data_IF_711998136782
#
_entry.id   IF_711998136782
#
_cell.length_a   1.000
_cell.length_b   1.000
_cell.length_c   1.000
_cell.angle_alpha   90.00
_cell.angle_beta   90.00
_cell.angle_gamma   90.00
#
_symmetry.space_group_name_H-M   'P 1'
#
loop_
_entity.id
_entity.type
_entity.pdbx_description
1 polymer ?
#
# COMPACT_ATOMS: atom_id res chain seq x y z
N UNK A 1 -10.75 -11.51 15.62
CA UNK A 1 -10.54 -10.68 14.20
C UNK A 1 -11.93 -10.76 13.67
N UNK A 2 -12.36 -9.14 13.90
CA UNK A 2 -13.43 -8.00 12.69
C UNK A 2 -12.87 -7.77 11.42
N UNK A 3 -13.93 -7.46 10.44
CA UNK A 3 -13.94 -7.30 9.21
C UNK A 3 -12.78 -6.12 9.11
N UNK A 4 -13.41 -5.57 10.18
CA UNK A 4 -12.65 -3.70 10.41
C UNK A 4 -11.53 -3.71 10.52
N UNK A 5 -11.06 -4.41 11.94
CA UNK A 5 -9.57 -5.33 12.62
C UNK A 5 -8.69 -5.39 10.84
N UNK A 6 -9.18 -6.12 9.92
CA UNK A 6 -8.75 -6.49 9.18
C UNK A 6 -8.80 -5.36 7.78
N UNK A 7 -9.86 -4.82 7.30
CA UNK A 7 -9.87 -3.91 6.57
C UNK A 7 -8.62 -3.00 7.00
N UNK A 8 -8.22 -2.29 8.57
CA UNK A 8 -7.79 -1.73 8.68
C UNK A 8 -6.18 -2.16 8.69
N UNK A 9 -5.89 -3.02 8.86
CA UNK A 9 -4.52 -4.07 8.92
C UNK A 9 -4.27 -3.73 7.55
N UNK A 10 -4.86 -4.20 5.97
CA UNK A 10 -4.51 -3.71 4.67
C UNK A 10 -4.14 -2.98 4.58
N UNK A 11 -5.03 -1.65 5.73
CA UNK A 11 -4.28 -0.24 4.84
C UNK A 11 -3.18 -0.14 5.71
N UNK A 12 -2.85 -0.54 6.79
CA UNK A 12 -2.04 -0.48 7.65
C UNK A 12 -0.21 -0.81 7.04
N UNK A 13 -1.20 -1.82 5.72
CA UNK A 13 0.39 -2.32 4.86
C UNK A 13 0.50 -1.04 3.96
N UNK A 14 -0.42 -0.53 3.44
CA UNK A 14 -0.34 0.52 2.67
C UNK A 14 0.39 1.49 3.02
N UNK A 15 0.28 1.75 4.13
CA UNK A 15 1.13 3.03 4.91
C UNK A 15 2.76 2.77 5.38
N UNK A 16 2.76 1.07 5.09
CA UNK A 16 4.36 0.60 5.36
C UNK A 16 4.23 -0.01 6.73
N UNK A 17 3.30 -0.25 7.43
CA UNK A 17 3.26 -0.83 8.51
C UNK A 17 3.15 -2.32 8.56
N UNK A 18 4.33 -3.29 8.70
CA UNK A 18 3.76 -4.39 8.42
C UNK A 18 2.86 -5.08 9.10
N UNK A 19 1.89 -5.99 8.63
CA UNK A 19 0.93 -6.54 9.37
C UNK A 19 0.93 -8.04 9.86
N UNK A 20 0.77 -8.63 11.22
CA UNK A 20 1.02 -9.80 11.80
C UNK A 20 0.36 -10.53 10.72
N UNK A 21 -0.55 -10.50 10.77
CA UNK A 21 -1.50 -11.64 10.01
C UNK A 21 -2.12 -11.35 9.10
N UNK A 22 -1.19 -10.89 7.92
CA UNK A 22 -1.86 -10.66 6.63
C UNK A 22 -2.60 -11.75 5.68
N UNK A 23 -2.09 -12.92 5.64
CA UNK A 23 -2.63 -13.76 5.25
C UNK A 23 -4.64 -13.70 5.65
N UNK A 24 -4.79 -14.14 7.01
CA UNK A 24 -5.95 -13.92 7.31
C UNK A 24 -6.75 -13.07 7.27
N UNK A 25 -6.09 -11.69 7.46
CA UNK A 25 -6.74 -10.23 7.19
C UNK A 25 -7.27 -10.35 5.47
N UNK A 26 -6.24 -10.45 4.07
CA UNK A 26 -6.59 -10.84 2.83
C UNK A 26 -7.64 -11.55 2.79
N UNK A 27 -7.37 -12.88 3.66
CA UNK A 27 -8.79 -14.15 3.28
C UNK A 27 -10.45 -13.29 3.51
N UNK A 28 -10.20 -12.62 5.01
CA UNK A 28 -10.99 -12.36 5.48
C UNK A 28 -11.92 -11.01 4.51
N UNK A 29 -11.24 -10.23 3.78
CA UNK A 29 -11.55 -9.10 3.57
C UNK A 29 -12.25 -9.86 1.64
N UNK A 30 -11.45 -10.46 1.20
CA UNK A 30 -11.62 -10.70 -0.17
C UNK A 30 -12.91 -11.85 -0.31
N UNK A 31 -13.04 -12.75 0.74
CA UNK A 31 -14.57 -13.46 1.05
C UNK A 31 -15.80 -12.31 1.81
N UNK A 32 -15.62 -11.53 2.06
CA UNK A 32 -16.95 -10.62 2.77
C UNK A 32 -17.48 -10.81 2.00
N UNK A 33 -18.64 -10.09 2.38
CA UNK A 33 -19.99 -9.13 1.40
C UNK A 33 -19.08 -8.19 1.24
N UNK A 34 -19.99 -7.46 -0.34
CA UNK A 34 -19.72 -6.37 -1.01
C UNK A 34 -20.54 -5.32 0.01
N UNK A 35 -21.85 -5.68 0.14
CA UNK A 35 -22.22 -4.98 1.55
C UNK A 35 -21.73 -4.44 2.58
N UNK A 36 -20.85 -5.46 3.31
CA UNK A 36 -20.35 -4.96 4.95
C UNK A 36 -19.09 -4.13 4.57
N UNK A 37 -18.42 -4.51 3.54
CA UNK A 37 -17.40 -3.43 2.77
C UNK A 37 -17.86 -2.07 2.72
N UNK A 38 -18.82 -1.95 2.14
CA UNK A 38 -19.62 -0.64 1.50
C UNK A 38 -20.19 0.41 2.80
N UNK A 39 -20.79 -0.54 4.04
CA UNK A 39 -21.10 0.04 4.88
C UNK A 39 -19.78 0.51 5.98
N UNK A 40 -18.60 -0.19 5.73
CA UNK A 40 -16.82 0.51 6.47
C UNK A 40 -16.61 1.65 5.51
N UNK A 41 -17.25 2.17 4.48
CA UNK A 41 -17.10 3.35 3.80
C UNK A 41 -15.13 3.22 3.26
N UNK A 42 -15.10 1.90 2.97
CA UNK A 42 -13.70 1.89 2.68
C UNK A 42 -12.55 1.61 1.62
N UNK A 43 -14.33 1.80 0.56
CA UNK A 43 -14.13 1.65 -1.17
C UNK A 43 -13.04 0.19 -1.53
N UNK A 44 -13.01 -0.41 -0.35
CA UNK A 44 -12.43 -1.69 -0.76
C UNK A 44 -13.08 -2.92 -2.12
N UNK A 45 -12.93 -3.20 -2.62
CA UNK A 45 -13.60 -3.89 -3.65
C UNK A 45 -12.92 -5.72 -3.41
N UNK A 46 -14.04 -6.69 -2.81
CA UNK A 46 -13.59 -7.92 -2.37
C UNK A 46 -13.55 -8.83 -3.53
N UNK A 47 -14.14 -8.47 -4.55
CA UNK A 47 -13.99 -9.39 -6.08
C UNK A 47 -12.86 -8.96 -6.44
N UNK A 48 -12.05 -7.62 -6.78
CA UNK A 48 -10.62 -7.33 -6.98
C UNK A 48 -9.59 -7.74 -6.21
N UNK A 49 -9.85 -7.98 -4.97
CA UNK A 49 -8.95 -9.11 -4.32
C UNK A 49 -9.16 -9.96 -4.54
N UNK A 50 -9.96 -11.02 -4.59
CA UNK A 50 -10.43 -12.46 -5.71
C UNK A 50 -9.50 -12.31 -6.85
N UNK A 51 -9.36 -11.27 -7.28
CA UNK A 51 -9.27 -10.92 -8.86
C UNK A 51 -7.40 -11.28 -8.93
N UNK A 52 -7.11 -10.41 -7.56
CA UNK A 52 -5.48 -10.28 -7.69
C UNK A 52 -4.73 -11.86 -7.37
N UNK A 53 -5.89 -12.32 -6.21
CA UNK A 53 -4.76 -13.74 -5.80
C UNK A 53 -4.87 -14.64 -6.91
N UNK A 54 -6.19 -14.58 -7.69
CA UNK A 54 -6.31 -15.71 -9.03
C UNK A 54 -5.52 -15.32 -10.06
N UNK A 55 -5.02 -14.07 -10.23
CA UNK A 55 -3.76 -13.84 -11.04
C UNK A 55 -2.44 -14.41 -10.36
N UNK A 56 -2.31 -14.37 -9.13
CA UNK A 56 -0.94 -14.49 -8.34
C UNK A 56 -1.05 -15.85 -8.35
N UNK A 57 -1.90 -17.22 -8.29
CA UNK A 57 -2.28 -18.27 -8.34
C UNK A 57 -1.81 -18.65 -9.95
N UNK A 58 -2.62 -17.80 -10.74
CA UNK A 58 -2.51 -18.40 -12.30
C UNK A 58 -0.86 -18.78 -12.43
N UNK A 59 0.26 -17.57 -12.11
CA UNK A 59 1.44 -17.97 -12.22
C UNK A 59 2.20 -19.27 -11.80
N UNK A 60 1.42 -20.09 -11.06
CA UNK A 60 2.36 -21.24 -10.09
C UNK A 60 1.31 -22.68 -10.40
N UNK A 61 -0.06 -22.48 -10.75
CA UNK A 61 -0.87 -23.48 -11.19
C UNK A 61 -1.25 -24.19 -12.53
N UNK A 62 -1.03 -23.08 -13.47
CA UNK A 62 -0.86 -23.20 -14.75
C UNK A 62 -2.39 -23.39 -15.87
N UNK A 63 -3.34 -23.37 -14.38
CA UNK A 63 -4.84 -22.69 -14.87
C UNK A 63 -4.81 -21.28 -15.21
N UNK A 64 -5.92 -20.85 -15.89
CA UNK A 64 -6.11 -19.30 -15.79
C UNK A 64 -6.86 -18.72 -15.15
N UNK A 65 -6.54 -17.77 -14.51
CA UNK A 65 -6.91 -16.73 -13.48
C UNK A 65 -8.72 -16.98 -13.38
N UNK A 66 -9.03 -16.70 -14.81
CA UNK A 66 -10.67 -16.84 -14.76
C UNK A 66 -10.88 -18.53 -13.92
N UNK A 67 -10.28 -19.27 -14.36
CA UNK A 67 -10.63 -20.68 -13.85
C UNK A 67 -10.94 -21.10 -12.45
N UNK A 68 -9.38 -20.24 -11.94
CA UNK A 68 -9.43 -20.32 -10.75
C UNK A 68 -9.90 -19.41 -9.92
N UNK A 69 -10.83 -18.43 -10.49
CA UNK A 69 -11.48 -16.98 -9.43
C UNK A 69 -12.82 -17.59 -9.46
N UNK A 70 -13.01 -18.59 -10.81
CA UNK A 70 -14.64 -19.31 -10.50
C UNK A 70 -14.60 -20.77 -9.35
N UNK A 71 -13.37 -21.08 -9.30
CA UNK A 71 -13.50 -21.93 -7.92
C UNK A 71 -13.19 -21.23 -6.61
N UNK A 72 -12.69 -20.06 -6.59
CA UNK A 72 -12.55 -19.34 -5.35
C UNK A 72 -14.43 -19.00 -4.61
N UNK A 73 -15.00 -19.83 -4.34
CA UNK A 73 -16.21 -19.14 -3.53
C UNK A 73 -16.07 -19.10 -2.14
N UNK A 74 -15.03 -19.40 -1.85
CA UNK A 74 -15.03 -19.41 -0.09
C UNK A 74 -13.41 -19.58 0.13
N UNK A 75 -12.71 -19.02 1.48
CA UNK A 75 -12.01 -19.01 1.96
C UNK A 75 -11.16 -20.74 1.86
N UNK A 76 -12.31 -21.70 2.24
CA UNK A 76 -11.77 -23.09 2.36
C UNK A 76 -11.57 -23.81 0.80
N UNK A 77 -12.10 -23.06 -0.36
CA UNK A 77 -12.57 -23.35 -1.26
C UNK A 77 -10.80 -23.35 -2.00
N UNK A 78 -10.58 -21.88 -1.89
CA UNK A 78 -9.45 -21.37 -2.33
C UNK A 78 -8.21 -22.23 -1.45
N UNK A 79 -8.48 -22.49 -0.56
CA UNK A 79 -7.43 -23.05 0.27
C UNK A 79 -7.32 -24.68 -0.12
N UNK A 80 -8.27 -25.15 -0.54
CA UNK A 80 -8.40 -26.28 -1.13
C UNK A 80 -7.45 -26.29 -2.43
N UNK A 81 -7.86 -25.43 -3.72
CA UNK A 81 -6.98 -25.17 -5.07
C UNK A 81 -5.55 -25.16 -4.62
N UNK A 82 -5.31 -24.24 -3.61
CA UNK A 82 -3.67 -23.93 -3.58
C UNK A 82 -3.31 -25.37 -2.87
N UNK A 83 -3.73 -25.93 -1.84
CA UNK A 83 -3.54 -26.90 -1.31
C UNK A 83 -2.93 -28.45 -2.59
N UNK A 84 -4.02 -28.17 -3.22
CA UNK A 84 -3.91 -28.82 -4.65
C UNK A 84 -2.77 -29.30 -5.54
N UNK A 85 -2.29 -27.82 -5.51
CA UNK A 85 -1.29 -26.95 -6.50
C UNK A 85 0.12 -27.20 -5.75
N UNK A 86 0.38 -27.42 -4.24
CA UNK A 86 1.87 -27.38 -3.45
C UNK A 86 1.81 -26.04 -3.35
N UNK A 87 1.03 -25.09 -3.64
CA UNK A 87 1.20 -23.73 -2.90
C UNK A 87 0.73 -23.53 -1.38
N UNK A 88 1.53 -22.67 -0.78
CA UNK A 88 1.53 -22.12 0.16
C UNK A 88 0.99 -20.87 0.50
N UNK A 89 -0.27 -20.79 0.39
CA UNK A 89 -1.13 -19.54 -0.28
C UNK A 89 -0.84 -18.05 1.26
N UNK A 90 -0.37 -18.28 2.52
CA UNK A 90 0.39 -17.55 3.59
C UNK A 90 1.91 -16.61 2.41
N UNK A 91 2.94 -17.64 2.23
CA UNK A 91 4.03 -16.92 1.24
C UNK A 91 3.77 -16.27 -0.23
N UNK A 92 2.98 -17.04 -0.73
CA UNK A 92 2.37 -16.23 -1.62
C UNK A 92 1.80 -14.58 -1.48
N UNK A 93 0.65 -14.52 -0.53
CA UNK A 93 0.20 -13.47 -0.42
C UNK A 93 0.82 -12.57 0.64
N UNK A 94 2.09 -12.50 0.83
CA UNK A 94 2.97 -12.34 1.37
C UNK A 94 4.20 -11.68 0.94
N UNK A 95 4.23 -12.75 -0.16
CA UNK A 95 5.40 -12.18 -1.26
C UNK A 95 4.99 -11.05 -2.44
N UNK A 96 3.64 -11.44 -2.74
CA UNK A 96 3.04 -10.90 -4.06
C UNK A 96 2.39 -9.72 -3.68
N UNK A 97 1.30 -9.94 -2.39
CA UNK A 97 0.28 -8.94 -1.88
C UNK A 97 1.00 -7.72 -1.03
N UNK A 98 1.33 -8.37 0.02
CA UNK A 98 2.29 -7.21 1.02
C UNK A 98 2.92 -6.36 0.22
N UNK A 99 2.77 -4.92 1.06
CA UNK A 99 2.89 -4.21 -0.01
C UNK A 99 3.56 -2.87 1.11
N UNK A 100 4.11 -3.08 2.65
CA UNK A 100 4.82 -2.77 3.54
C UNK A 100 6.13 -2.26 3.23
N UNK A 101 6.74 -3.40 2.44
CA UNK A 101 8.10 -3.07 1.64
C UNK A 101 8.16 -3.12 0.49
N UNK A 102 7.18 -2.78 0.13
CA UNK A 102 7.26 -2.23 -1.83
C UNK A 102 7.91 -0.95 -2.18
N UNK A 103 8.24 -0.38 -3.16
CA UNK A 103 8.27 0.33 -3.63
C UNK A 103 6.76 0.73 -4.06
N UNK A 104 6.56 2.47 -4.12
CA UNK A 104 5.62 3.38 -4.35
C UNK A 104 5.86 3.05 -5.95
N UNK A 105 4.95 3.02 -6.60
CA UNK A 105 5.24 2.88 -8.16
C UNK A 105 4.03 3.80 -9.11
N UNK A 106 3.05 4.24 -8.26
CA UNK A 106 1.75 5.00 -9.27
C UNK A 106 1.27 5.94 -8.13
N UNK A 107 1.42 7.51 -8.62
CA UNK A 107 0.69 8.81 -8.42
C UNK A 107 -0.53 8.52 -7.47
N UNK A 108 -1.35 7.31 -8.03
CA UNK A 108 -2.86 7.49 -6.66
C UNK A 108 -2.09 6.65 -5.45
N UNK A 109 -1.17 5.87 -5.56
CA UNK A 109 -0.75 5.42 -4.20
C UNK A 109 0.07 6.26 -3.34
N UNK A 110 1.29 6.88 -4.20
CA UNK A 110 1.77 7.83 -3.07
C UNK A 110 0.33 8.97 -2.68
N UNK A 111 -0.35 9.90 -3.77
CA UNK A 111 -1.64 10.39 -3.18
C UNK A 111 -1.90 10.03 -1.91
N UNK A 112 -3.10 8.36 -1.63
CA UNK A 112 -3.39 7.81 -1.14
C UNK A 112 -2.66 8.31 0.59
N UNK A 113 -1.18 7.67 0.53
CA UNK A 113 -0.11 7.60 1.74
C UNK A 113 -0.05 9.19 1.83
N UNK A 114 0.02 9.76 1.00
CA UNK A 114 -0.07 11.64 1.39
C UNK A 114 -1.09 12.18 2.44
N UNK A 115 -2.49 11.72 1.83
CA UNK A 115 -3.29 11.92 2.84
C UNK A 115 -3.35 11.56 4.77
N UNK A 116 -2.68 10.50 4.70
CA UNK A 116 -2.44 10.00 5.79
C UNK A 116 -1.85 10.87 6.77
N UNK A 117 -1.04 11.82 6.10
CA UNK A 117 0.12 13.22 6.74
C UNK A 117 1.43 12.56 7.27
N UNK A 118 2.22 13.25 7.49
CA UNK A 118 3.81 12.61 8.20
C UNK A 118 3.97 11.45 9.36
N UNK A 119 3.02 11.25 9.55
CA UNK A 119 3.10 9.80 10.73
C UNK A 119 3.12 8.64 9.98
N UNK A 120 2.94 8.36 8.81
CA UNK A 120 3.20 7.55 8.42
C UNK A 120 4.61 6.69 8.17
N UNK A 121 4.90 5.40 8.05
CA UNK A 121 6.28 5.32 7.88
C UNK A 121 6.32 5.59 6.11
N UNK A 122 5.56 5.43 5.63
CA UNK A 122 5.69 5.53 3.92
C UNK A 122 5.76 7.46 3.42
N UNK A 123 5.07 7.67 4.31
CA UNK A 123 5.04 9.39 4.09
C UNK A 123 6.62 9.93 2.98
N UNK A 124 7.43 9.82 3.29
CA UNK A 124 8.62 10.34 2.79
C UNK A 124 9.27 9.54 1.23
N UNK A 125 8.69 8.11 1.46
CA UNK A 125 8.98 7.85 -0.39
C UNK A 125 7.66 8.22 -1.35
N UNK A 126 6.48 8.16 -0.15
CA UNK A 126 5.53 8.64 -1.60
C UNK A 126 5.61 10.54 -1.75
N UNK A 127 6.44 11.40 -0.76
CA UNK A 127 6.78 12.47 -1.16
C UNK A 127 7.68 12.45 -2.50
N UNK A 128 9.06 11.87 -1.99
CA UNK A 128 10.13 11.66 -3.02
C UNK A 128 8.90 11.03 -4.33
N UNK A 129 8.46 10.28 -4.36
CA UNK A 129 7.89 9.40 -5.52
C UNK A 129 7.46 10.99 -6.24
N UNK A 130 6.27 11.81 -5.84
CA UNK A 130 5.60 13.16 -6.24
C UNK A 130 6.68 14.18 -7.16
N UNK A 131 7.95 13.99 -6.00
CA UNK A 131 8.35 14.99 -6.25
C UNK A 131 9.70 15.29 -7.22
N UNK A 132 9.96 13.76 -7.33
CA UNK A 132 11.28 13.12 -7.71
C UNK A 132 11.35 12.46 -9.34
N UNK A 133 10.53 11.32 -8.62
CA UNK A 133 10.47 10.06 -9.14
C UNK A 133 9.66 9.24 -10.33
N UNK A 134 8.07 10.02 -9.90
CA UNK A 134 6.85 9.61 -10.47
C UNK A 134 6.99 10.04 -11.70
N UNK A 135 6.83 9.40 -13.20
CA UNK A 135 6.14 9.59 -14.33
C UNK A 135 5.02 10.00 -14.56
N UNK A 136 4.22 8.79 -13.74
CA UNK A 136 2.38 9.27 -13.72
C UNK A 136 1.99 10.52 -12.96
N UNK A 137 3.06 11.38 -12.62
CA UNK A 137 2.52 12.82 -11.63
C UNK A 137 2.21 13.83 -12.58
N UNK A 138 1.12 14.05 -12.32
CA UNK A 138 0.44 15.65 -12.80
C UNK A 138 1.01 16.46 -12.71
N UNK A 139 1.92 17.18 -13.77
CA UNK A 139 2.88 18.57 -13.28
C UNK A 139 2.49 19.62 -12.55
N UNK A 140 1.20 19.92 -12.63
CA UNK A 140 0.91 20.37 -11.31
C UNK A 140 0.63 20.38 -10.03
N UNK A 141 0.44 18.52 -9.90
CA UNK A 141 0.61 18.53 -8.23
C UNK A 141 2.03 18.40 -8.05
N UNK A 142 3.16 18.38 -8.68
CA UNK A 142 4.54 18.27 -8.72
C UNK A 142 4.75 19.54 -8.01
N UNK A 143 4.47 20.52 -9.06
CA UNK A 143 5.01 22.12 -8.70
C UNK A 143 4.21 22.50 -7.31
N UNK A 144 3.16 21.98 -7.26
CA UNK A 144 2.34 22.27 -5.78
C UNK A 144 3.10 21.57 -4.73
N UNK A 145 3.45 20.56 -4.96
CA UNK A 145 4.11 19.66 -3.72
C UNK A 145 6.00 20.31 -3.27
N UNK A 146 6.51 20.31 -4.63
CA UNK A 146 7.88 21.46 -4.54
C UNK A 146 7.77 22.63 -3.76
N UNK A 147 6.72 23.62 -4.05
CA UNK A 147 6.31 24.41 -3.24
C UNK A 147 6.03 24.84 -1.96
N UNK A 148 5.27 23.61 -1.40
CA UNK A 148 5.02 23.54 -0.16
C UNK A 148 6.29 23.12 0.40
N UNK A 149 6.72 22.28 0.00
CA UNK A 149 8.37 21.77 0.59
C UNK A 149 9.66 22.98 0.84
N UNK A 150 9.49 23.83 -0.14
CA UNK A 150 10.35 25.28 -0.08
C UNK A 150 10.14 26.03 0.91
N UNK A 151 8.23 26.20 0.95
CA UNK A 151 7.92 27.34 2.11
C UNK A 151 8.16 26.46 3.47
N UNK A 152 8.01 24.66 3.57
CA UNK A 152 8.01 24.10 4.95
C UNK A 152 9.65 24.36 5.67
N UNK A 153 10.09 24.17 4.61
CA UNK A 153 12.10 24.71 4.68
C UNK A 153 12.43 26.10 4.91
N UNK A 154 11.57 27.19 4.35
CA UNK A 154 11.73 28.42 4.99
C UNK A 154 11.24 28.96 6.54
N UNK A 155 10.31 27.83 6.77
CA UNK A 155 9.63 28.12 8.07
C UNK A 155 10.89 27.32 9.22
N UNK A 156 10.91 26.30 8.52
CA UNK A 156 11.92 25.60 9.32
C UNK A 156 13.65 26.05 9.39
N UNK A 157 13.94 27.58 8.78
CA UNK A 157 15.19 27.97 8.56
C UNK A 157 15.98 27.59 8.33
N UNK A 158 15.46 26.12 6.97
CA UNK A 158 16.61 25.76 6.35
C UNK A 158 16.95 26.39 4.85
N UNK A 159 17.86 26.48 4.80
CA UNK A 159 18.68 27.62 3.85
C UNK A 159 19.01 26.41 3.30
N UNK A 160 19.15 26.62 2.12
CA UNK A 160 20.52 25.98 0.77
C UNK A 160 21.52 27.29 0.60
N UNK A 161 22.48 27.19 0.93
CA UNK A 161 23.48 27.84 0.54
C UNK A 161 24.07 28.22 -0.91
N UNK A 162 24.70 28.91 -1.37
CA UNK A 162 24.87 29.20 -2.98
C UNK A 162 25.93 27.87 -3.28
N UNK A 163 26.24 27.02 -2.16
CA UNK A 163 27.50 26.30 -2.78
C UNK A 163 26.52 24.52 -2.78
N UNK A 164 25.34 25.02 -2.35
CA UNK A 164 24.28 23.37 -2.12
C UNK A 164 24.25 22.57 -1.33
N UNK A 165 25.06 23.62 -0.38
CA UNK A 165 25.07 23.16 1.47
C UNK A 165 23.82 23.39 2.24
N UNK A 166 22.84 22.38 2.99
CA UNK A 166 22.08 22.67 3.43
C UNK A 166 21.98 22.88 4.60
N UNK A 167 21.84 23.68 5.19
CA UNK A 167 22.27 25.08 6.66
C UNK A 167 20.98 24.41 7.62
N UNK A 168 20.92 23.64 8.53
CA UNK A 168 19.93 22.95 9.62
C UNK A 168 20.16 24.01 10.68
N UNK A 169 19.35 24.95 11.42
CA UNK A 169 19.57 25.98 12.37
C UNK A 169 20.29 25.33 13.86
N UNK A 170 20.76 25.18 14.69
CA UNK A 170 21.18 24.91 15.62
C UNK A 170 20.40 24.52 16.57
N UNK A 171 19.22 24.95 16.84
CA UNK A 171 18.30 24.99 17.87
C UNK A 171 17.49 23.56 17.68
N UNK A 172 18.04 22.61 15.86
CA UNK A 172 17.39 21.36 16.16
C UNK A 172 18.27 20.77 15.72
N UNK A 173 19.60 20.57 16.62
CA UNK A 173 20.60 19.85 16.62
C UNK A 173 20.50 19.24 17.99
N UNK A 174 19.23 18.90 18.82
CA UNK A 174 19.27 17.70 20.13
C UNK A 174 17.90 17.33 20.48
N UNK A 175 17.86 16.00 19.77
CA UNK A 175 16.90 15.28 20.75
C UNK A 175 17.22 13.51 19.81
N UNK A 176 18.42 13.15 20.16
CA UNK A 176 18.98 12.26 20.47
C UNK A 176 18.25 11.17 21.29
#
# INVERSE_FOLDING_TARGET
MTLKESVNNIFLDLLGIKPENYYEDWMNVAFADQKDLDELGCGINAHGMKVLLANVLERRTGATASIILAGMTSPNATKAIAAKNFIDLRWVLEKECVQYDKPIVTFDRARLILAFQRDVPKFGEALAYVVETGKDVPQEQREYAVKQLEQAAKEDGIALTDDNVIEVPEASRIAT
#
